data_IF_383218129645
#
_entry.id   IF_383218129645
#
_cell.length_a   1.000
_cell.length_b   1.000
_cell.length_c   1.000
_cell.angle_alpha   90.00
_cell.angle_beta   90.00
_cell.angle_gamma   90.00
#
_symmetry.space_group_name_H-M   'P 1'
#
loop_
_entity.id
_entity.type
_entity.pdbx_description
1 polymer ?
#
# COMPACT_ATOMS: atom_id res chain seq x y z
N UNK A 1 22.46 -4.96 4.57
CA UNK A 1 21.06 -5.72 5.74
C UNK A 1 21.08 -7.48 4.96
N UNK A 2 20.84 -7.84 6.13
CA UNK A 2 21.18 -9.56 5.82
C UNK A 2 19.52 -9.26 6.31
N UNK A 3 18.73 -10.67 5.39
CA UNK A 3 17.25 -10.85 5.01
C UNK A 3 16.40 -10.93 6.58
N UNK A 4 17.89 -11.51 7.94
CA UNK A 4 17.49 -11.61 9.64
C UNK A 4 17.54 -10.31 10.31
N UNK A 5 17.85 -9.58 9.07
CA UNK A 5 18.10 -8.08 10.10
C UNK A 5 16.81 -7.23 9.93
N UNK A 6 16.48 -7.81 8.62
CA UNK A 6 14.94 -7.35 8.37
C UNK A 6 13.97 -7.12 8.70
N UNK A 7 13.69 -8.95 9.08
CA UNK A 7 13.08 -9.41 10.07
C UNK A 7 13.06 -8.91 11.57
N UNK A 8 13.99 -8.64 12.10
CA UNK A 8 14.19 -8.57 13.59
C UNK A 8 13.91 -6.95 13.73
N UNK A 9 14.36 -6.12 12.78
CA UNK A 9 14.27 -4.89 12.83
C UNK A 9 12.74 -3.99 12.32
N UNK A 10 12.87 -4.10 11.07
CA UNK A 10 12.28 -3.84 10.24
C UNK A 10 10.24 -3.90 10.02
N UNK A 11 10.47 -5.59 10.23
CA UNK A 11 9.46 -6.27 10.28
C UNK A 11 8.06 -5.78 11.27
N UNK A 12 8.87 -5.89 12.20
CA UNK A 12 8.14 -4.93 14.12
C UNK A 12 7.69 -4.13 13.72
N UNK A 13 8.74 -3.05 13.29
CA UNK A 13 8.60 -1.16 13.19
C UNK A 13 7.14 -1.35 12.58
N UNK A 14 7.25 -1.82 11.05
CA UNK A 14 6.47 -1.75 9.98
C UNK A 14 4.50 -2.20 10.88
N UNK A 15 5.14 -3.54 11.56
CA UNK A 15 3.59 -3.79 12.09
C UNK A 15 3.14 -2.48 13.29
N UNK A 16 3.88 -1.93 14.34
CA UNK A 16 3.77 -1.27 14.84
C UNK A 16 3.08 0.09 14.50
N UNK A 17 3.92 0.74 13.14
CA UNK A 17 3.35 1.63 12.30
C UNK A 17 1.70 1.16 11.77
N UNK A 18 1.73 0.38 11.02
CA UNK A 18 0.59 -0.29 10.59
C UNK A 18 -0.46 0.01 11.53
N UNK A 19 -0.41 -0.65 12.63
CA UNK A 19 -1.55 -0.65 13.77
C UNK A 19 -1.82 0.75 14.29
N UNK A 20 -0.80 1.77 14.56
CA UNK A 20 -0.56 3.13 14.84
C UNK A 20 -1.60 3.56 14.10
N UNK A 21 -1.64 3.60 13.00
CA UNK A 21 -2.54 4.04 11.67
C UNK A 21 -3.96 3.14 11.64
N UNK A 22 -4.42 2.16 12.11
CA UNK A 22 -5.41 1.77 12.21
C UNK A 22 -6.28 1.83 13.33
N UNK A 23 -5.53 2.22 14.21
CA UNK A 23 -5.97 2.87 15.70
C UNK A 23 -6.43 3.94 15.56
N UNK A 24 -5.72 5.38 14.70
CA UNK A 24 -5.95 6.63 14.32
C UNK A 24 -7.41 6.74 13.06
N UNK A 25 -7.09 5.77 12.23
CA UNK A 25 -7.81 5.61 11.27
C UNK A 25 -9.30 5.45 11.41
N UNK A 26 -9.17 4.22 12.11
CA UNK A 26 -10.71 3.62 13.34
C UNK A 26 -11.37 3.08 11.99
N UNK A 27 -11.01 2.45 10.70
CA UNK A 27 -11.66 1.88 9.50
C UNK A 27 -12.83 0.76 10.39
N UNK A 28 -14.13 0.15 9.47
CA UNK A 28 -14.97 -0.83 9.75
C UNK A 28 -13.77 -1.77 9.52
N UNK A 29 -14.32 -3.14 10.01
CA UNK A 29 -13.76 -4.31 9.31
C UNK A 29 -13.76 -4.53 8.35
N UNK A 30 -14.98 -4.57 7.03
CA UNK A 30 -15.11 -4.91 5.77
C UNK A 30 -14.33 -3.49 5.56
N UNK A 31 -13.75 -2.32 5.75
CA UNK A 31 -12.84 -1.29 5.00
C UNK A 31 -11.19 -2.22 5.61
N UNK A 32 -11.09 -2.42 6.61
CA UNK A 32 -10.17 -2.95 7.17
C UNK A 32 -9.67 -4.32 6.57
N UNK A 33 -10.59 -5.43 6.23
CA UNK A 33 -10.10 -6.56 5.26
C UNK A 33 -9.94 -6.24 3.95
N UNK A 34 -10.43 -5.63 3.05
CA UNK A 34 -10.47 -4.65 1.90
C UNK A 34 -9.11 -4.45 1.74
N UNK A 35 -8.30 -3.51 2.97
CA UNK A 35 -7.56 -3.21 2.72
C UNK A 35 -6.39 -3.76 2.81
N UNK A 36 -6.49 -5.12 3.36
CA UNK A 36 -5.46 -5.58 3.90
C UNK A 36 -5.15 -6.83 2.57
N UNK A 37 -6.24 -7.43 2.40
CA UNK A 37 -6.17 -8.07 0.98
C UNK A 37 -6.38 -7.39 -0.61
N UNK A 38 -6.36 -6.28 -0.76
CA UNK A 38 -5.67 -5.07 -1.87
C UNK A 38 -4.36 -4.76 -1.43
N UNK A 39 -3.58 -4.80 -0.14
CA UNK A 39 -2.48 -4.88 -0.06
C UNK A 39 -1.60 -6.08 -0.41
N UNK A 40 -2.51 -7.54 0.20
CA UNK A 40 -2.02 -8.86 -0.05
C UNK A 40 -1.74 -9.04 -1.80
N UNK A 41 -2.71 -8.32 -2.35
CA UNK A 41 -2.69 -8.36 -3.91
C UNK A 41 -1.20 -7.93 -4.40
N UNK A 42 -1.27 -6.39 -3.79
CA UNK A 42 -0.37 -5.58 -4.66
C UNK A 42 1.53 -6.21 -4.04
N UNK A 43 1.61 -6.91 -2.85
CA UNK A 43 2.69 -7.48 -2.44
C UNK A 43 2.63 -9.00 -3.30
N UNK A 44 2.14 -9.56 -3.49
CA UNK A 44 2.14 -11.05 -4.62
C UNK A 44 2.10 -10.41 -5.94
N UNK A 45 1.61 -9.37 -6.58
CA UNK A 45 2.23 -9.25 -7.50
C UNK A 45 3.53 -8.77 -7.73
N UNK A 46 3.97 -7.66 -7.23
CA UNK A 46 5.91 -7.45 -7.12
C UNK A 46 6.27 -8.64 -6.76
N UNK A 47 5.99 -9.44 -5.72
CA UNK A 47 6.57 -10.58 -5.99
C UNK A 47 6.73 -11.64 -7.11
N UNK A 48 5.72 -12.07 -7.83
CA UNK A 48 5.26 -12.38 -8.91
C UNK A 48 6.31 -11.75 -10.45
N UNK A 49 6.19 -10.36 -9.88
CA UNK A 49 7.03 -9.86 -11.38
C UNK A 49 8.60 -9.83 -11.09
N UNK A 50 9.04 -9.72 -9.84
CA UNK A 50 10.54 -10.11 -9.03
C UNK A 50 11.20 -11.31 -9.66
N UNK A 51 10.31 -12.66 -9.52
CA UNK A 51 10.60 -13.76 -9.66
C UNK A 51 10.26 -13.88 -11.44
N UNK A 52 9.39 -13.47 -12.06
CA UNK A 52 9.92 -13.21 -13.50
C UNK A 52 10.89 -13.00 -13.85
N UNK A 53 11.26 -11.55 -13.32
CA UNK A 53 12.34 -10.26 -13.43
C UNK A 53 13.18 -11.43 -13.43
N UNK A 54 13.55 -12.29 -12.28
CA UNK A 54 14.88 -13.08 -12.42
C UNK A 54 15.15 -14.01 -13.27
N UNK A 55 14.18 -14.54 -13.63
CA UNK A 55 14.17 -15.95 -14.77
C UNK A 55 14.16 -14.90 -16.16
N UNK A 56 13.84 -13.90 -16.70
CA UNK A 56 13.97 -13.26 -17.87
C UNK A 56 15.08 -12.25 -17.62
N UNK A 57 16.07 -12.68 -17.06
CA UNK A 57 17.55 -11.82 -16.77
C UNK A 57 16.83 -10.40 -16.78
N UNK A 58 16.04 -9.40 -16.39
CA UNK A 58 15.71 -8.38 -16.33
C UNK A 58 16.49 -7.74 -14.97
N UNK A 59 16.48 -8.32 -13.98
CA UNK A 59 16.99 -7.99 -12.41
C UNK A 59 16.84 -8.82 -11.71
N UNK A 60 17.67 -9.19 -10.32
CA UNK A 60 18.01 -10.34 -9.49
C UNK A 60 18.27 -9.19 -8.08
N UNK A 61 17.78 -9.91 -7.27
CA UNK A 61 18.49 -9.16 -5.94
C UNK A 61 19.38 -10.15 -5.49
N UNK A 62 20.71 -9.25 -5.27
CA UNK A 62 21.99 -9.74 -4.67
C UNK A 62 21.91 -9.64 -2.39
N UNK A 63 21.16 -10.35 -2.33
CA UNK A 63 21.17 -10.95 -0.54
C UNK A 63 21.76 -12.05 -0.20
N UNK A 64 21.50 -12.24 0.81
CA UNK A 64 22.06 -13.80 1.49
C UNK A 64 20.51 -14.05 1.88
N UNK A 65 20.24 -15.49 1.74
CA UNK A 65 19.04 -15.93 2.69
C UNK A 65 17.49 -15.56 1.90
N UNK A 66 17.65 -15.17 0.23
CA UNK A 66 16.31 -15.54 -0.53
C UNK A 66 16.00 -16.56 -0.30
N UNK A 67 14.84 -16.41 -0.57
CA UNK A 67 13.41 -17.50 -0.79
C UNK A 67 13.25 -17.70 -2.01
N UNK A 68 13.00 -18.49 -3.55
CA UNK A 68 12.69 -18.76 -4.81
C UNK A 68 12.97 -17.18 -5.16
N UNK A 69 14.57 -16.55 -4.99
CA UNK A 69 15.51 -15.79 -5.68
C UNK A 69 14.34 -14.89 -5.06
N UNK A 70 13.61 -14.29 -4.21
CA UNK A 70 13.12 -12.65 -3.87
C UNK A 70 13.31 -13.18 -2.04
N UNK A 71 13.31 -11.66 -1.50
CA UNK A 71 13.54 -11.18 -0.50
C UNK A 71 12.04 -11.40 -0.02
N UNK A 72 11.40 -12.28 0.43
CA UNK A 72 10.19 -12.17 0.75
C UNK A 72 9.34 -11.28 1.84
N UNK A 73 10.88 -11.25 3.23
CA UNK A 73 10.33 -10.11 4.14
C UNK A 73 9.93 -8.42 3.57
N UNK A 74 10.55 -8.26 2.05
CA UNK A 74 10.07 -6.65 2.19
C UNK A 74 8.74 -6.89 1.26
N UNK A 75 7.69 -7.64 0.85
CA UNK A 75 6.95 -7.61 0.50
C UNK A 75 6.12 -7.36 1.66
N UNK A 76 6.16 -7.18 2.70
CA UNK A 76 5.43 -6.82 3.99
C UNK A 76 5.20 -4.97 4.46
N UNK A 77 6.35 -4.49 2.96
CA UNK A 77 6.33 -3.08 2.90
C UNK A 77 4.96 -2.97 1.86
N UNK A 78 4.95 -3.30 0.81
CA UNK A 78 3.78 -3.35 -0.47
C UNK A 78 2.34 -4.00 0.79
N UNK A 79 2.39 -4.83 1.13
CA UNK A 79 1.26 -5.36 1.90
C UNK A 79 0.46 -4.71 2.88
N UNK A 80 1.41 -4.02 4.04
CA UNK A 80 1.11 -3.38 4.83
C UNK A 80 0.87 -1.77 5.04
N UNK A 81 1.90 -1.20 3.99
CA UNK A 81 2.23 0.31 3.88
C UNK A 81 1.86 0.74 2.80
N UNK A 82 1.92 0.57 2.07
CA UNK A 82 1.93 1.06 0.39
C UNK A 82 -0.03 0.18 -0.20
N UNK A 83 -0.33 -0.84 0.47
CA UNK A 83 -0.95 -1.60 -0.26
C UNK A 83 -2.56 -1.81 0.79
N UNK A 84 -1.99 -0.98 2.51
CA UNK A 84 -3.16 -0.99 3.64
C UNK A 84 -3.34 0.03 4.42
N UNK A 85 -2.45 0.78 4.54
CA UNK A 85 -2.39 2.38 4.92
C UNK A 85 -2.85 3.15 4.44
N UNK A 86 -2.23 3.44 2.83
CA UNK A 86 -2.40 4.21 1.35
C UNK A 86 -3.67 4.36 1.07
N UNK A 87 -4.42 2.76 1.03
CA UNK A 87 -5.46 2.53 0.42
C UNK A 87 -6.56 3.36 1.79
N UNK A 88 -6.28 2.44 3.05
CA UNK A 88 -7.51 3.04 3.95
C UNK A 88 -7.27 4.81 4.18
N UNK A 89 -6.21 5.25 3.87
CA UNK A 89 -6.25 6.63 3.85
C UNK A 89 -6.66 7.58 2.85
N UNK A 90 -6.30 6.52 1.60
CA UNK A 90 -7.22 7.30 -0.12
C UNK A 90 -8.63 7.65 0.61
N UNK A 91 -8.94 6.24 1.36
CA UNK A 91 -10.84 6.12 1.33
C UNK A 91 -11.43 6.94 2.58
N UNK A 92 -10.51 7.59 3.54
CA UNK A 92 -10.53 8.06 5.43
C UNK A 92 -10.70 9.60 4.31
N UNK A 93 -9.72 10.09 3.39
CA UNK A 93 -9.95 11.72 2.60
C UNK A 93 -10.96 11.51 0.67
N UNK A 94 -11.12 10.81 0.67
CA UNK A 94 -12.14 10.60 -0.46
C UNK A 94 -12.80 11.85 -0.77
N UNK A 95 -13.80 11.93 0.57
CA UNK A 95 -15.14 12.69 0.20
C UNK A 95 -14.35 14.40 0.93
N UNK A 96 -15.32 14.90 0.58
CA UNK A 96 -15.36 16.86 0.51
C UNK A 96 -13.68 17.02 0.51
N UNK A 97 -12.94 17.87 1.52
CA UNK A 97 -11.90 19.13 1.57
C UNK A 97 -10.67 18.23 1.35
N UNK A 98 -10.78 16.73 1.70
CA UNK A 98 -9.67 16.02 1.83
C UNK A 98 -9.24 15.18 0.73
N UNK A 99 -10.10 15.51 -0.31
CA UNK A 99 -10.05 14.86 -1.46
C UNK A 99 -8.57 14.94 -2.23
N UNK A 100 -8.14 15.93 -2.44
CA UNK A 100 -6.91 16.57 -2.55
C UNK A 100 -5.79 15.70 -2.44
N UNK A 101 -5.48 15.33 -0.95
CA UNK A 101 -4.51 13.97 -0.31
C UNK A 101 -5.02 13.01 -0.96
N UNK A 102 -6.01 12.50 -1.03
CA UNK A 102 -6.42 11.09 -1.47
C UNK A 102 -5.96 11.39 -2.96
N UNK A 103 -6.12 11.95 -3.83
CA UNK A 103 -5.16 12.06 -5.27
C UNK A 103 -4.04 12.18 -5.12
N UNK A 104 -3.84 12.74 -3.91
CA UNK A 104 -1.94 13.12 -4.11
C UNK A 104 -1.32 11.62 -3.74
N UNK A 105 -2.05 10.67 -2.22
CA UNK A 105 -1.73 9.26 -2.43
C UNK A 105 -2.06 8.81 -3.33
N UNK A 106 -3.22 8.36 -3.99
CA UNK A 106 -3.45 7.65 -5.53
C UNK A 106 -2.13 7.65 -6.45
N UNK A 107 -1.97 9.02 -6.75
CA UNK A 107 -1.08 9.03 -7.81
C UNK A 107 0.66 8.82 -7.00
N UNK A 108 0.88 9.86 -6.16
CA UNK A 108 2.48 10.06 -5.67
C UNK A 108 2.87 9.17 -5.11
N UNK A 109 1.79 7.70 -4.67
CA UNK A 109 2.55 6.53 -4.03
C UNK A 109 3.25 5.64 -5.17
N UNK A 110 2.72 5.46 -5.84
CA UNK A 110 3.50 4.56 -7.05
C UNK A 110 4.24 5.33 -7.80
N UNK A 111 4.04 6.70 -7.92
CA UNK A 111 5.51 7.55 -8.31
C UNK A 111 6.33 7.64 -7.41
N UNK A 112 6.03 7.81 -6.56
CA UNK A 112 7.73 7.61 -5.46
C UNK A 112 8.09 6.15 -5.33
N UNK A 113 7.40 5.40 -5.46
CA UNK A 113 7.79 3.95 -5.62
C UNK A 113 9.02 3.44 -6.87
N UNK A 114 8.20 4.11 -8.22
CA UNK A 114 9.13 3.98 -9.06
C UNK A 114 10.50 5.21 -9.44
N UNK A 115 10.42 6.54 -8.93
CA UNK A 115 11.73 7.26 -8.56
C UNK A 115 12.50 6.93 -7.54
N UNK A 116 12.27 6.26 -6.25
CA UNK A 116 13.10 5.46 -5.07
C UNK A 116 13.93 4.22 -5.92
N UNK A 117 13.22 3.58 -6.69
CA UNK A 117 13.73 1.80 -7.17
C UNK A 117 14.98 2.48 -8.47
N UNK A 118 14.52 3.93 -9.11
CA UNK A 118 15.03 4.43 -10.14
C UNK A 118 16.49 5.24 -9.46
N UNK A 119 16.63 5.84 -8.14
CA UNK A 119 17.53 6.30 -7.49
C UNK A 119 18.31 5.28 -6.67
N UNK A 120 17.68 4.27 -6.26
CA UNK A 120 18.50 3.23 -5.88
C UNK A 120 18.98 2.61 -7.09
N UNK A 121 18.99 2.40 -8.35
CA UNK A 121 19.72 1.90 -9.39
C UNK A 121 20.69 2.83 -9.82
N UNK A 122 20.39 4.20 -9.63
CA UNK A 122 21.83 5.07 -10.05
C UNK A 122 22.70 5.48 -8.61
N UNK A 123 22.13 5.40 -7.48
CA UNK A 123 23.16 5.34 -6.25
C UNK A 123 23.98 4.18 -6.41
N UNK A 124 23.39 2.76 -6.91
CA UNK A 124 24.21 1.71 -6.20
C UNK A 124 24.09 1.17 -4.91
N UNK A 125 22.72 1.88 -4.34
CA UNK A 125 22.58 1.38 -2.85
C UNK A 125 21.16 0.35 -2.78
N UNK A 126 21.01 -0.21 -3.79
CA UNK A 126 20.15 -0.82 -4.35
C UNK A 126 20.67 -2.23 -3.88
N UNK A 127 19.73 -3.08 -3.52
CA UNK A 127 20.21 -4.73 -3.13
C UNK A 127 19.76 -5.12 -4.30
N UNK A 128 19.17 -4.62 -5.56
CA UNK A 128 18.49 -4.97 -6.95
C UNK A 128 19.86 -5.01 -7.86
N UNK A 129 20.03 -5.59 -8.49
CA UNK A 129 20.99 -6.19 -9.78
C UNK A 129 20.54 -5.92 -10.95
N UNK A 130 20.59 -4.93 -11.81
CA UNK A 130 19.70 -4.47 -13.28
C UNK A 130 20.56 -4.99 -14.54
N UNK A 131 19.86 -6.00 -15.15
CA UNK A 131 20.70 -6.32 -15.87
C UNK A 131 20.38 -6.21 -17.68
N UNK A 132 19.23 -5.49 -17.55
CA UNK A 132 18.90 -5.16 -18.94
C UNK A 132 18.20 -3.96 -18.80
N UNK A 133 17.90 -3.04 -20.41
CA UNK A 133 17.66 -1.86 -20.04
C UNK A 133 16.05 -2.03 -20.63
N UNK A 134 15.73 -3.12 -20.58
CA UNK A 134 13.79 -3.36 -20.27
C UNK A 134 13.91 -3.37 -19.08
N UNK A 135 14.56 -3.36 -18.17
CA UNK A 135 14.15 -3.15 -16.30
C UNK A 135 13.72 -2.15 -15.85
N UNK A 136 13.94 -0.92 -16.68
CA UNK A 136 12.87 -0.10 -16.35
C UNK A 136 11.35 0.27 -16.34
N UNK A 137 11.35 0.19 -17.61
CA UNK A 137 9.82 -0.04 -18.51
C UNK A 137 9.27 -1.10 -17.78
N UNK A 138 9.85 -2.34 -17.48
CA UNK A 138 8.81 -3.12 -16.74
C UNK A 138 8.98 -2.63 -15.61
N UNK A 139 9.90 -2.13 -14.89
CA UNK A 139 9.22 -1.81 -13.18
C UNK A 139 8.36 -0.69 -13.04
N UNK A 140 8.27 0.07 -13.76
CA UNK A 140 7.14 0.87 -13.89
C UNK A 140 5.83 0.57 -14.13
N UNK A 141 6.32 -0.69 -15.17
CA UNK A 141 4.74 -1.73 -15.30
C UNK A 141 4.11 -1.88 -13.97
N UNK A 142 4.93 -2.98 -13.68
CA UNK A 142 5.01 -3.56 -12.38
C UNK A 142 4.43 -2.98 -11.14
N UNK A 143 5.18 -1.51 -11.29
CA UNK A 143 4.37 -0.54 -9.75
C UNK A 143 3.01 -0.16 -10.45
N UNK A 144 3.05 0.51 -11.13
CA UNK A 144 1.69 0.47 -11.41
C UNK A 144 0.40 -0.57 -11.82
N UNK A 145 0.70 -1.60 -12.16
CA UNK A 145 -0.25 -2.84 -12.17
C UNK A 145 0.08 -2.94 -10.70
N UNK A 146 0.79 -3.45 -9.53
CA UNK A 146 0.22 -4.00 -9.00
C UNK A 146 -0.02 -2.86 -7.31
N UNK A 147 -0.06 -1.61 -7.80
CA UNK A 147 -0.59 -0.81 -7.17
C UNK A 147 -2.37 -0.41 -7.53
N UNK A 148 -2.18 -0.35 -8.97
CA UNK A 148 -3.99 0.08 -9.09
C UNK A 148 -4.80 -1.33 -8.81
N UNK A 149 -4.36 -2.35 -9.61
CA UNK A 149 -4.94 -4.09 -9.22
C UNK A 149 -4.79 -3.96 -7.76
N UNK A 150 -4.90 -3.95 -7.02
CA UNK A 150 -4.73 -3.66 -5.41
C UNK A 150 -5.89 -2.79 -4.90
N UNK A 151 -5.57 -1.53 -5.39
CA UNK A 151 -6.28 -0.61 -4.61
C UNK A 151 -8.09 -0.80 -5.68
N UNK A 152 -7.97 -1.45 -7.15
CA UNK A 152 -9.45 -1.80 -7.62
C UNK A 152 -10.15 -2.42 -6.87
N UNK A 153 -9.40 -3.88 -6.67
CA UNK A 153 -9.71 -4.90 -5.40
C UNK A 153 -10.39 -4.35 -4.16
N UNK A 154 -9.99 -2.62 -3.60
CA UNK A 154 -10.21 -2.70 -2.17
C UNK A 154 -11.11 -1.81 -2.30
N UNK A 155 -11.30 -0.76 -3.45
CA UNK A 155 -12.43 -0.01 -4.28
C UNK A 155 -13.53 -0.76 -4.01
N UNK A 156 -13.37 -2.16 -4.38
CA UNK A 156 -14.73 -3.26 -5.02
C UNK A 156 -15.11 -3.25 -3.49
N UNK A 157 -14.63 -4.08 -2.65
CA UNK A 157 -14.95 -4.67 -1.50
C UNK A 157 -15.67 -3.49 -0.33
N UNK A 158 -14.57 -2.56 0.08
CA UNK A 158 -14.46 -1.30 1.17
C UNK A 158 -15.88 -0.38 0.47
N UNK A 159 -16.85 -0.10 1.69
CA UNK A 159 -17.60 0.30 1.69
C UNK A 159 -18.00 1.93 1.38
N UNK A 160 -18.35 2.72 0.56
CA UNK A 160 -18.32 3.99 0.85
C UNK A 160 -18.30 4.26 2.22
N UNK A 161 -17.77 5.53 2.32
CA UNK A 161 -17.81 6.28 3.13
C UNK A 161 -18.71 7.09 3.39
N UNK A 162 -20.00 7.29 4.31
CA UNK A 162 -21.00 7.72 4.58
C UNK A 162 -20.74 9.37 4.58
N UNK A 163 -21.11 10.11 3.65
CA UNK A 163 -20.99 11.62 3.99
C UNK A 163 -22.03 11.85 5.12
N UNK A 164 -21.36 12.33 6.27
CA UNK A 164 -22.11 13.18 7.36
C UNK A 164 -22.81 14.33 6.82
N UNK A 165 -24.04 14.27 5.92
CA UNK A 165 -24.66 15.13 5.86
C UNK A 165 -25.31 15.88 6.43
N UNK A 166 -25.28 17.42 6.53
CA UNK A 166 -25.63 17.89 7.91
C UNK A 166 -27.37 17.77 8.05
N UNK A 167 -27.96 17.53 7.66
CA UNK A 167 -29.60 16.86 7.85
C UNK A 167 -29.37 15.56 8.47
N UNK A 168 -28.21 14.60 8.28
CA UNK A 168 -28.21 13.14 9.32
C UNK A 168 -27.94 13.72 11.10
N UNK A 169 -27.05 14.77 11.45
CA UNK A 169 -26.99 15.68 12.23
C UNK A 169 -28.71 16.23 13.02
N UNK A 170 -29.14 16.50 12.03
CA UNK A 170 -30.18 17.19 13.03
C UNK A 170 -30.97 16.40 13.37
N UNK A 171 -31.26 15.52 12.33
CA UNK A 171 -32.01 13.98 12.56
C UNK A 171 -32.01 13.32 13.69
N UNK A 172 -30.55 13.06 14.30
CA UNK A 172 -29.81 12.94 15.85
C UNK A 172 -30.27 13.67 16.94
N UNK A 173 -30.47 14.80 16.80
CA UNK A 173 -30.97 16.21 17.92
C UNK A 173 -32.34 16.51 18.10
N UNK A 174 -33.06 15.96 17.08
CA UNK A 174 -34.17 16.21 17.40
C UNK A 174 -35.29 15.10 18.22
N UNK A 175 -34.70 14.04 18.52
CA UNK A 175 -35.62 13.37 19.08
C UNK A 175 -35.25 13.30 21.02
N UNK A 176 -33.98 14.63 21.25
CA UNK A 176 -34.00 14.63 22.44
C UNK A 176 -34.69 15.73 23.07
N UNK A 177 -35.05 16.38 22.26
CA UNK A 177 -36.10 17.52 22.45
C UNK A 177 -37.80 17.95 22.87
N UNK A 178 -38.39 16.31 21.71
CA UNK A 178 -39.22 15.99 21.81
C UNK A 178 -39.77 15.06 23.19
N UNK A 179 -38.84 14.83 23.91
CA UNK A 179 -39.32 14.06 25.04
C UNK A 179 -38.91 14.93 26.26
N UNK A 180 -38.76 16.26 25.99
CA UNK A 180 -38.55 17.17 27.28
C UNK A 180 -39.91 18.17 27.18
N UNK A 181 -40.85 17.92 26.24
CA UNK A 181 -41.94 19.05 26.32
C UNK A 181 -43.12 18.13 26.42
#
# INVERSE_FOLDING_TARGET
MEIREFLALVVPFIIVIYLGFVLFIRPTRPVLLASLLGGLVMGLINMLFDIVAYYAGWWYYNLNGLTLHVPLPFYITPVLIYGSIVYLLIWRFWTGQGRWFALLLLFGVPTFCILRDILGMTSGSSYIIWKSAFSVPIMIAMWLLAFYIGFLLFQRLAPPRPELTWQDQQKTEEPLEAEQM
#
